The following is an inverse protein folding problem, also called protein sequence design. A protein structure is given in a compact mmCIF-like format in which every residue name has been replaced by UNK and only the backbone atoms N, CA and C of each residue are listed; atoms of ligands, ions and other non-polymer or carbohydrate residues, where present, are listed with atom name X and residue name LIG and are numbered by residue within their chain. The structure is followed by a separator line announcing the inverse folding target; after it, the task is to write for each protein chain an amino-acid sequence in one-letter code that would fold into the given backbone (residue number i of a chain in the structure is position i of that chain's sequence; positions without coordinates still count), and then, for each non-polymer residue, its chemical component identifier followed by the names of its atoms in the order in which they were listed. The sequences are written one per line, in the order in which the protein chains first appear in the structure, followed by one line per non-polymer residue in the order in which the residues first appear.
data_IF_923643665149
#
_entry.id   IF_923643665149
#
_cell.length_a   1.000
_cell.length_b   1.000
_cell.length_c   1.000
_cell.angle_alpha   90.00
_cell.angle_beta   90.00
_cell.angle_gamma   90.00
#
_symmetry.space_group_name_H-M   'P 1'
#
loop_
_entity.id
_entity.type
_entity.pdbx_description
1 polymer ?
#
# COMPACT_ATOMS: atom_id res chain seq x y z
N UNK A 1 -9.98 29.98 -81.47
CA UNK A 1 -9.23 28.90 -81.11
C UNK A 1 -9.03 29.29 -79.92
N UNK A 2 -9.55 29.57 -78.60
CA UNK A 2 -8.73 29.83 -77.38
C UNK A 2 -9.03 28.27 -76.56
N UNK A 3 -8.14 27.68 -75.92
CA UNK A 3 -7.47 26.57 -74.78
C UNK A 3 -7.99 27.37 -74.00
N UNK A 4 -9.06 26.54 -72.92
CA UNK A 4 -9.18 26.64 -71.43
C UNK A 4 -8.49 25.46 -70.74
N UNK A 5 -7.64 26.17 -69.87
CA UNK A 5 -7.20 25.41 -69.11
C UNK A 5 -7.73 25.06 -67.84
N UNK A 6 -7.78 23.62 -67.56
CA UNK A 6 -9.04 23.44 -66.21
C UNK A 6 -7.69 23.30 -65.28
N UNK A 7 -7.81 23.77 -64.09
CA UNK A 7 -6.76 23.56 -63.31
C UNK A 7 -7.54 22.69 -61.69
N UNK A 8 -7.55 21.48 -61.90
CA UNK A 8 -7.85 20.92 -60.76
C UNK A 8 -7.18 21.30 -59.16
N UNK A 9 -7.63 21.60 -58.68
CA UNK A 9 -7.32 22.06 -56.70
C UNK A 9 -7.82 20.55 -55.94
N UNK A 10 -6.56 19.73 -55.97
CA UNK A 10 -6.21 18.50 -55.27
C UNK A 10 -6.45 18.80 -53.91
N UNK A 11 -8.00 19.37 -53.00
CA UNK A 11 -8.41 19.07 -51.62
C UNK A 11 -7.75 17.73 -51.09
N UNK A 12 -6.09 18.07 -50.07
CA UNK A 12 -5.63 16.82 -49.27
C UNK A 12 -6.78 16.96 -48.58
N UNK A 13 -7.59 15.73 -48.52
CA UNK A 13 -8.35 14.87 -46.80
C UNK A 13 -7.09 15.20 -46.06
N UNK A 14 -6.84 15.46 -44.68
CA UNK A 14 -6.24 15.43 -43.41
C UNK A 14 -7.21 14.01 -42.99
N UNK A 15 -6.73 13.07 -42.96
CA UNK A 15 -8.12 11.78 -42.17
C UNK A 15 -7.23 11.82 -40.88
N UNK A 16 -7.66 12.89 -39.54
CA UNK A 16 -7.66 12.81 -38.58
C UNK A 16 -7.69 10.67 -38.00
N UNK A 17 -7.02 10.07 -37.82
CA UNK A 17 -7.38 8.68 -37.39
C UNK A 17 -7.48 9.15 -35.38
N UNK A 18 -8.59 9.10 -34.86
CA UNK A 18 -9.01 9.38 -33.93
C UNK A 18 -8.29 7.59 -33.76
N UNK A 19 -7.37 7.54 -32.79
CA UNK A 19 -7.18 6.06 -31.56
C UNK A 19 -8.48 6.01 -30.95
N UNK A 20 -9.15 5.40 -31.08
CA UNK A 20 -9.93 4.56 -30.26
C UNK A 20 -9.58 3.57 -29.11
N UNK A 21 -9.08 4.58 -28.16
CA UNK A 21 -8.86 4.11 -27.24
C UNK A 21 -9.51 2.73 -26.73
N UNK A 22 -8.91 2.01 -27.27
CA UNK A 22 -9.67 0.85 -26.85
C UNK A 22 -9.73 0.15 -25.42
N UNK A 23 -10.62 0.52 -24.64
CA UNK A 23 -11.01 0.46 -22.90
C UNK A 23 -10.78 -0.84 -22.54
N UNK A 24 -10.71 -2.10 -23.64
CA UNK A 24 -10.96 -3.30 -23.69
C UNK A 24 -9.34 -4.07 -23.13
N UNK A 25 -8.46 -3.57 -23.37
CA UNK A 25 -7.06 -4.01 -22.68
C UNK A 25 -7.09 -4.54 -21.50
N UNK A 26 -6.36 -5.54 -20.76
CA UNK A 26 -6.54 -5.83 -19.12
C UNK A 26 -5.60 -4.33 -18.92
N UNK A 27 -5.84 -3.82 -17.43
CA UNK A 27 -5.01 -3.00 -17.36
C UNK A 27 -3.72 -3.74 -16.46
N UNK A 28 -2.65 -4.01 -16.91
CA UNK A 28 -1.40 -4.76 -15.89
C UNK A 28 -0.68 -3.31 -15.37
N UNK A 29 -0.60 -4.14 -14.18
CA UNK A 29 -0.17 -3.10 -13.09
C UNK A 29 1.24 -3.07 -13.37
N UNK A 30 1.67 -1.85 -12.86
CA UNK A 30 3.27 -1.06 -13.39
C UNK A 30 3.18 -0.71 -14.60
N UNK A 31 2.26 -0.70 -15.51
CA UNK A 31 2.89 -0.28 -17.25
C UNK A 31 2.39 0.63 -16.93
N UNK A 32 3.03 2.31 -17.53
CA UNK A 32 3.17 3.56 -17.75
C UNK A 32 2.24 3.38 -18.38
N UNK A 33 0.99 4.69 -18.19
CA UNK A 33 -0.06 4.74 -18.97
C UNK A 33 0.87 5.88 -20.18
N UNK A 34 -0.01 6.40 -21.35
CA UNK A 34 0.69 7.55 -22.14
C UNK A 34 0.29 9.05 -21.13
N UNK A 35 1.22 9.74 -21.54
CA UNK A 35 1.22 10.84 -21.05
C UNK A 35 -0.13 11.70 -21.32
N UNK A 36 -1.07 11.95 -20.20
CA UNK A 36 -1.94 12.30 -20.49
C UNK A 36 -3.67 11.84 -20.49
N UNK A 37 -3.21 10.87 -19.92
CA UNK A 37 -4.58 9.86 -19.65
C UNK A 37 -4.61 9.95 -18.22
N UNK A 38 -5.67 10.51 -17.66
CA UNK A 38 -5.91 10.24 -16.41
C UNK A 38 -6.58 9.28 -15.65
N UNK A 39 -5.37 7.83 -15.42
CA UNK A 39 -5.58 6.83 -14.70
C UNK A 39 -4.97 6.93 -13.25
N UNK A 40 -5.96 6.56 -12.49
CA UNK A 40 -5.88 6.03 -10.63
C UNK A 40 -6.22 4.44 -10.74
N UNK A 41 -4.58 4.67 -10.73
CA UNK A 41 -4.71 2.70 -9.95
C UNK A 41 -5.16 2.68 -8.62
N UNK A 42 -5.91 1.58 -8.72
CA UNK A 42 -6.41 1.06 -7.54
C UNK A 42 -5.85 -0.05 -6.18
N UNK A 43 -5.68 0.17 -5.28
CA UNK A 43 -4.70 -0.69 -4.48
C UNK A 43 -5.56 -1.05 -3.22
N UNK A 44 -6.12 -2.46 -3.12
CA UNK A 44 -6.78 -2.85 -2.32
C UNK A 44 -5.81 -2.87 -0.70
N UNK A 45 -5.91 -2.16 0.09
CA UNK A 45 -5.44 -2.08 1.46
C UNK A 45 -5.81 -3.30 2.03
N UNK A 46 -4.65 -3.68 2.65
CA UNK A 46 -4.54 -5.53 3.38
C UNK A 46 -5.68 -6.05 2.73
N UNK A 47 -5.73 -6.11 1.29
CA UNK A 47 -6.50 -7.40 0.62
C UNK A 47 -7.75 -6.46 -0.34
N UNK A 48 -8.71 -6.09 1.11
CA UNK A 48 -9.84 -5.16 0.97
C UNK A 48 -10.65 -4.66 2.62
N UNK A 49 -9.90 -4.76 3.73
CA UNK A 49 -10.46 -4.97 5.29
C UNK A 49 -11.62 -4.57 5.15
N UNK A 50 -12.07 -3.31 4.47
CA UNK A 50 -13.54 -3.09 4.78
C UNK A 50 -14.85 -4.22 4.63
N UNK A 51 -14.35 -4.88 3.87
CA UNK A 51 -15.52 -6.46 3.60
C UNK A 51 -14.96 -7.64 4.12
N UNK A 52 -13.42 -7.66 4.28
CA UNK A 52 -12.86 -9.19 4.44
C UNK A 52 -12.15 -8.72 5.85
N UNK A 53 -11.52 -9.63 6.54
CA UNK A 53 -10.27 -9.86 7.75
C UNK A 53 -9.33 -9.42 6.91
N UNK A 54 -8.56 -8.33 7.47
CA UNK A 54 -7.46 -7.66 6.71
C UNK A 54 -6.01 -8.68 6.81
N UNK A 55 -5.18 -8.34 5.81
CA UNK A 55 -4.03 -9.55 5.81
C UNK A 55 -4.55 -10.41 5.50
N UNK A 56 -5.38 -11.01 4.86
CA UNK A 56 -5.89 -12.59 5.10
C UNK A 56 -5.84 -12.80 3.39
N UNK A 57 -6.39 -14.58 3.51
CA UNK A 57 -6.63 -14.84 1.51
C UNK A 57 -8.03 -14.52 1.77
N UNK A 58 -9.42 -14.70 2.13
CA UNK A 58 -10.17 -14.00 1.93
C UNK A 58 -10.22 -12.41 1.38
N UNK A 59 -9.60 -11.44 1.98
CA UNK A 59 -9.69 -10.54 1.93
C UNK A 59 -8.78 -9.78 0.58
N UNK A 60 -7.85 -11.23 -0.01
CA UNK A 60 -6.81 -10.59 -1.24
C UNK A 60 -8.06 -11.14 -2.14
N UNK A 61 -9.02 -12.28 -1.81
CA UNK A 61 -10.02 -12.79 -3.10
C UNK A 61 -11.16 -11.75 -3.05
N UNK A 62 -11.30 -11.52 -2.16
CA UNK A 62 -12.10 -10.41 -2.01
C UNK A 62 -11.73 -8.86 -3.28
N UNK A 63 -10.76 -8.58 -2.80
CA UNK A 63 -9.85 -7.48 -3.78
C UNK A 63 -10.08 -7.92 -4.98
N UNK A 64 -9.56 -8.58 -5.38
CA UNK A 64 -9.17 -9.30 -6.72
C UNK A 64 -10.31 -9.26 -7.61
N UNK A 65 -11.51 -9.78 -6.79
CA UNK A 65 -13.06 -10.07 -7.30
C UNK A 65 -13.82 -8.80 -7.52
N UNK A 66 -13.30 -7.66 -6.81
CA UNK A 66 -14.42 -6.32 -7.02
C UNK A 66 -13.23 -5.49 -7.98
N UNK A 67 -12.03 -5.80 -8.60
CA UNK A 67 -11.02 -5.57 -9.51
C UNK A 67 -10.08 -4.59 -8.28
N UNK A 68 -8.57 -5.02 -8.74
CA UNK A 68 -7.71 -3.75 -7.96
C UNK A 68 -6.79 -4.00 -9.12
N UNK A 69 -5.83 -3.26 -9.96
CA UNK A 69 -4.35 -3.17 -10.20
C UNK A 69 -3.61 -3.60 -9.25
N UNK A 70 -3.49 -3.40 -8.09
CA UNK A 70 -2.60 -4.25 -6.74
C UNK A 70 -3.04 -4.18 -5.48
N UNK A 71 -2.66 -6.01 -5.14
CA UNK A 71 -2.40 -6.18 -3.88
C UNK A 71 -1.86 -5.54 -2.52
N UNK A 72 -2.25 -4.80 -1.68
CA UNK A 72 -1.72 -3.96 -0.58
C UNK A 72 -1.55 -4.85 0.34
N UNK A 73 -0.36 -4.94 1.18
CA UNK A 73 0.01 -5.79 2.46
C UNK A 73 1.22 -5.54 2.98
N UNK A 74 0.76 -5.81 4.42
CA UNK A 74 1.62 -5.85 5.32
C UNK A 74 2.85 -6.69 5.91
N UNK A 75 4.11 -7.04 6.04
CA UNK A 75 4.99 -7.84 6.64
C UNK A 75 5.62 -7.69 7.35
N UNK A 76 5.63 -8.95 8.31
CA UNK A 76 6.66 -9.58 9.56
C UNK A 76 8.12 -10.48 9.03
N UNK A 77 8.62 -10.81 9.86
CA UNK A 77 9.24 -11.58 9.96
C UNK A 77 9.26 -12.31 11.18
N UNK A 78 9.00 -13.68 11.18
CA UNK A 78 8.50 -14.57 12.44
C UNK A 78 10.04 -15.26 12.79
N UNK A 79 10.17 -15.94 14.28
CA UNK A 79 11.09 -16.19 15.04
C UNK A 79 12.06 -17.13 13.54
N UNK A 80 11.60 -18.70 13.03
CA UNK A 80 12.13 -19.17 12.33
C UNK A 80 12.17 -18.58 10.77
N UNK A 81 11.94 -17.42 11.00
CA UNK A 81 12.95 -16.67 9.25
C UNK A 81 11.93 -16.54 8.15
N UNK A 82 10.37 -16.94 8.35
CA UNK A 82 9.55 -16.86 7.48
C UNK A 82 8.76 -15.54 7.51
N UNK A 83 8.24 -14.59 6.43
CA UNK A 83 8.51 -13.84 5.96
C UNK A 83 6.32 -14.15 6.37
N UNK A 84 5.57 -13.60 7.02
CA UNK A 84 4.19 -13.41 7.59
C UNK A 84 4.04 -12.08 6.90
N UNK A 85 2.35 -12.38 6.72
CA UNK A 85 1.61 -11.58 5.70
C UNK A 85 0.96 -10.85 7.31
N UNK A 86 0.95 -9.50 8.12
CA UNK A 86 0.43 -9.53 9.34
C UNK A 86 1.55 -7.83 9.31
N UNK A 87 -0.01 -6.66 9.80
CA UNK A 87 0.22 -5.55 10.03
C UNK A 87 1.64 -5.06 11.46
N UNK A 88 0.92 -6.17 12.23
CA UNK A 88 1.82 -5.15 13.90
C UNK A 88 2.94 -6.39 13.93
N UNK A 89 3.89 -5.45 14.59
CA UNK A 89 4.83 -6.32 15.16
C UNK A 89 4.65 -7.30 16.24
N UNK A 90 3.18 -7.05 16.73
CA UNK A 90 3.09 -8.29 17.78
C UNK A 90 1.68 -8.41 17.72
N UNK A 91 1.25 -9.79 18.37
CA UNK A 91 -0.17 -10.03 18.34
C UNK A 91 -1.25 -9.15 18.41
N UNK A 92 -1.92 -8.87 17.93
CA UNK A 92 -3.12 -7.46 17.89
C UNK A 92 -4.42 -8.37 18.23
N UNK A 93 -4.78 -7.72 19.47
CA UNK A 93 -5.70 -8.15 20.36
C UNK A 93 -6.99 -7.56 19.57
N UNK A 94 -7.31 -7.10 18.64
CA UNK A 94 -8.32 -6.26 18.07
C UNK A 94 -8.44 -7.62 16.75
N UNK A 95 -7.54 -7.91 16.22
CA UNK A 95 -8.36 -9.01 15.10
C UNK A 95 -7.84 -10.17 15.87
N UNK A 96 -6.85 -10.93 16.25
CA UNK A 96 -6.76 -12.49 16.74
C UNK A 96 -7.34 -12.63 17.93
N UNK A 97 -7.55 -14.26 17.77
CA UNK A 97 -8.27 -14.78 18.38
C UNK A 97 -7.55 -15.82 18.76
N UNK A 98 -7.58 -17.24 19.91
CA UNK A 98 -7.35 -18.03 20.17
C UNK A 98 -8.36 -18.82 20.78
N UNK A 99 -8.69 -20.36 20.20
CA UNK A 99 -9.71 -21.16 21.33
C UNK A 99 -11.25 -20.13 21.21
N UNK A 100 -11.39 -19.65 20.31
CA UNK A 100 -12.71 -18.61 20.16
C UNK A 100 -12.69 -17.49 20.63
N UNK A 101 -11.73 -16.53 21.71
CA UNK A 101 -11.46 -15.72 22.49
C UNK A 101 -10.54 -14.91 21.98
N UNK A 102 -10.83 -13.73 21.90
CA UNK A 102 -10.07 -12.71 21.96
C UNK A 102 -8.79 -12.68 23.22
N UNK A 103 -7.41 -12.61 23.10
CA UNK A 103 -6.58 -13.00 24.07
C UNK A 103 -6.52 -11.80 24.87
N UNK A 104 -6.57 -10.65 24.33
CA UNK A 104 -6.85 -9.31 25.35
C UNK A 104 -8.13 -8.83 25.25
N UNK A 105 -8.69 -8.28 26.44
CA UNK A 105 -10.04 -7.42 26.42
C UNK A 105 -9.09 -6.12 25.82
N UNK A 106 -10.04 -5.83 25.04
CA UNK A 106 -9.50 -4.60 24.79
C UNK A 106 -10.77 -3.38 24.22
N UNK A 107 -10.53 -2.60 25.57
CA UNK A 107 -11.21 -1.09 25.86
C UNK A 107 -10.94 -0.16 25.19
N UNK A 108 -9.91 -0.15 24.63
CA UNK A 108 -8.81 1.13 23.53
C UNK A 108 -8.09 0.61 22.74
N UNK A 109 -7.79 0.83 21.83
CA UNK A 109 -6.89 0.07 20.49
C UNK A 109 -5.49 -0.37 21.14
N UNK A 110 -5.36 -1.41 20.57
CA UNK A 110 -3.81 -1.37 21.42
C UNK A 110 -2.82 -0.35 20.94
N UNK A 111 -2.97 0.22 20.17
CA UNK A 111 -2.13 1.33 19.83
C UNK A 111 -2.20 2.59 21.04
N UNK A 112 -3.37 3.11 21.04
CA UNK A 112 -3.53 3.83 22.31
C UNK A 112 -3.69 3.21 23.66
N UNK A 113 -3.21 1.68 23.74
CA UNK A 113 -2.97 1.06 25.23
C UNK A 113 -1.15 1.00 24.84
N UNK A 114 -0.41 0.92 23.89
CA UNK A 114 0.91 1.18 24.03
C UNK A 114 1.65 2.58 24.39
N UNK A 115 0.75 3.60 23.81
CA UNK A 115 0.92 4.98 24.13
C UNK A 115 0.73 5.44 25.60
N UNK A 116 -0.60 4.90 26.22
CA UNK A 116 -0.71 5.37 27.26
C UNK A 116 -0.08 4.68 28.39
N UNK A 117 1.05 3.74 28.08
CA UNK A 117 1.44 2.78 29.17
C UNK A 117 3.13 3.42 29.21
N UNK A 118 2.85 4.22 29.85
CA UNK A 118 4.23 4.85 31.17
C UNK A 118 3.81 3.58 31.83
N UNK A 119 3.76 2.86 31.81
CA UNK A 119 3.95 1.80 32.86
C UNK A 119 3.09 -0.10 32.63
N UNK A 120 2.25 0.07 31.28
CA UNK A 120 1.61 -1.16 30.70
C UNK A 120 2.60 -2.08 30.22
N UNK A 121 1.98 -2.73 29.25
CA UNK A 121 2.03 -3.63 28.03
C UNK A 121 3.77 -3.86 27.73
N UNK A 122 4.10 -1.98 27.35
CA UNK A 122 5.52 -1.80 27.27
C UNK A 122 6.71 -2.95 27.55
N UNK A 123 6.09 -2.86 29.13
CA UNK A 123 7.22 -4.18 30.11
C UNK A 123 7.44 -5.39 29.43
N UNK A 124 6.24 -6.20 28.70
CA UNK A 124 6.26 -7.71 28.63
C UNK A 124 5.38 -7.80 27.24
N UNK A 125 5.71 -6.90 26.24
CA UNK A 125 5.39 -7.19 25.26
C UNK A 125 6.22 -7.99 24.14
N UNK A 126 7.53 -8.77 24.71
CA UNK A 126 8.26 -9.55 23.97
C UNK A 126 8.10 -11.12 23.47
N UNK A 127 7.36 -11.42 24.78
CA UNK A 127 5.78 -12.98 24.38
C UNK A 127 5.35 -12.88 22.77
N UNK A 128 4.73 -11.79 22.88
CA UNK A 128 3.94 -11.65 21.79
C UNK A 128 4.45 -10.77 20.53
N UNK A 129 5.74 -10.66 20.60
CA UNK A 129 6.12 -9.98 19.22
C UNK A 129 6.48 -11.09 17.78
N UNK A 130 5.73 -10.79 16.87
CA UNK A 130 5.70 -11.92 15.40
C UNK A 130 7.24 -12.85 15.63
N UNK A 131 8.26 -11.95 15.49
CA UNK A 131 9.57 -12.22 15.58
C UNK A 131 10.13 -13.13 16.45
N UNK A 132 9.15 -13.51 17.53
CA UNK A 132 9.77 -14.13 18.77
C UNK A 132 8.60 -15.39 18.78
N UNK A 133 7.93 -15.70 17.85
CA UNK A 133 6.86 -16.46 17.87
C UNK A 133 7.53 -17.35 15.93
N UNK A 134 7.23 -18.25 16.09
CA UNK A 134 7.46 -19.63 14.98
C UNK A 134 6.44 -19.58 14.81
N UNK A 135 6.24 -19.75 13.05
CA UNK A 135 5.03 -19.76 11.75
C UNK A 135 3.60 -20.81 12.95
N UNK A 136 4.20 -21.64 13.76
CA UNK A 136 3.33 -22.96 14.17
C UNK A 136 2.68 -21.74 15.23
N UNK A 137 3.37 -21.23 16.22
CA UNK A 137 2.82 -20.70 17.31
C UNK A 137 1.94 -19.81 16.07
N UNK A 138 2.12 -19.09 15.92
CA UNK A 138 1.59 -17.91 15.05
C UNK A 138 0.03 -18.53 14.10
N UNK A 139 0.08 -19.60 13.66
CA UNK A 139 -1.25 -20.78 13.00
C UNK A 139 -2.34 -21.08 14.35
N UNK A 140 -1.92 -20.94 15.76
CA UNK A 140 -2.91 -21.52 16.40
C UNK A 140 -3.77 -20.07 16.59
N UNK A 141 -3.74 -18.80 16.20
CA UNK A 141 -4.35 -17.52 16.06
C UNK A 141 -5.57 -17.88 14.74
N UNK A 142 -6.42 -17.40 15.21
CA UNK A 142 -7.68 -17.01 13.99
C UNK A 142 -7.85 -15.57 14.21
N UNK A 143 -7.53 -15.23 12.40
CA UNK A 143 -7.44 -13.62 12.25
C UNK A 143 -8.50 -13.20 11.85
N UNK A 144 -9.69 -14.57 11.54
CA UNK A 144 -11.12 -14.05 10.53
C UNK A 144 -12.08 -13.59 11.00
N UNK A 145 -12.28 -12.39 12.38
CA UNK A 145 -12.66 -11.49 12.98
C UNK A 145 -12.45 -10.53 13.49
N UNK A 146 -12.64 -9.26 13.49
CA UNK A 146 -12.36 -7.93 14.53
C UNK A 146 -13.30 -8.12 15.59
N UNK A 147 -12.58 -7.88 16.90
CA UNK A 147 -12.70 -8.18 18.29
C UNK A 147 -14.35 -6.96 18.30
N UNK A 148 -15.37 -7.22 18.43
CA UNK A 148 -16.44 -5.98 18.32
C UNK A 148 -16.29 -5.33 19.11
N UNK A 149 -15.71 -5.47 20.36
CA UNK A 149 -15.48 -4.54 21.94
C UNK A 149 -14.46 -3.56 21.66
N UNK A 150 -13.67 -3.93 20.45
CA UNK A 150 -12.58 -2.63 20.15
C UNK A 150 -12.61 -1.60 18.97
N UNK A 151 -12.62 -0.48 19.47
CA UNK A 151 -12.51 1.02 18.73
C UNK A 151 -12.26 0.62 17.36
N UNK A 152 -11.69 -0.16 17.00
CA UNK A 152 -11.03 -0.54 16.01
C UNK A 152 -12.12 -1.11 14.54
N UNK A 153 -13.11 -1.68 15.40
CA UNK A 153 -13.83 -2.65 14.56
C UNK A 153 -15.46 -1.21 13.70
N UNK A 154 -15.00 -0.06 14.72
CA UNK A 154 -15.63 0.51 14.39
C UNK A 154 -15.82 1.09 12.75
N UNK A 155 -14.70 1.13 12.65
CA UNK A 155 -14.06 1.70 11.54
C UNK A 155 -14.55 0.75 9.80
N UNK A 156 -14.41 -0.66 10.13
CA UNK A 156 -14.99 -1.46 9.51
C UNK A 156 -16.54 -2.15 9.47
N UNK A 157 -17.34 -1.17 9.63
CA UNK A 157 -19.03 -1.98 10.33
C UNK A 157 -19.26 -3.09 8.99
N UNK A 158 -18.70 -2.69 7.85
CA UNK A 158 -19.56 -4.01 6.73
C UNK A 158 -18.31 -5.60 6.63
N UNK A 159 -17.29 -5.54 7.30
CA UNK A 159 -16.69 -6.50 7.61
C UNK A 159 -17.19 -7.76 8.00
N UNK A 160 -17.47 -8.32 7.67
CA UNK A 160 -18.03 -10.10 7.44
C UNK A 160 -16.85 -11.18 8.28
N UNK A 161 -17.26 -11.31 9.26
CA UNK A 161 -16.46 -12.44 10.12
C UNK A 161 -16.25 -14.22 9.10
N UNK A 162 -15.39 -14.57 9.39
CA UNK A 162 -14.40 -15.27 8.32
C UNK A 162 -13.91 -16.42 9.72
N UNK A 163 -14.80 -16.97 10.19
CA UNK A 163 -14.04 -17.96 11.57
C UNK A 163 -12.99 -19.20 11.23
N UNK A 164 -11.85 -19.22 11.54
CA UNK A 164 -11.06 -20.26 11.69
C UNK A 164 -9.65 -19.64 10.24
N UNK A 165 -9.71 -18.41 10.04
CA UNK A 165 -8.79 -17.90 8.81
C UNK A 165 -7.74 -17.78 10.02
N UNK A 166 -6.89 -18.10 8.80
CA UNK A 166 -5.17 -17.54 9.48
C UNK A 166 -3.91 -16.54 9.07
N UNK A 167 -3.59 -16.39 9.24
CA UNK A 167 -2.48 -15.68 8.90
C UNK A 167 -1.73 -16.23 7.75
N UNK A 168 -1.92 -15.76 6.42
CA UNK A 168 -0.96 -16.29 5.67
C UNK A 168 0.48 -16.12 6.02
N UNK A 169 1.34 -16.62 4.95
CA UNK A 169 2.49 -16.53 4.87
C UNK A 169 2.95 -15.44 3.11
N UNK A 170 3.84 -14.67 2.64
CA UNK A 170 4.23 -13.91 1.69
C UNK A 170 3.86 -14.58 0.40
N UNK A 171 4.31 -16.08 0.75
CA UNK A 171 4.45 -17.09 -0.20
C UNK A 171 2.98 -17.52 -0.38
N UNK A 172 2.34 -17.75 0.13
CA UNK A 172 0.71 -18.48 0.31
C UNK A 172 0.09 -17.17 -0.60
N UNK A 173 -0.18 -16.18 -0.28
CA UNK A 173 -0.48 -14.53 -0.55
C UNK A 173 -0.20 -14.55 -2.77
N UNK A 174 1.00 -14.90 -2.18
CA UNK A 174 1.57 -14.86 -4.11
C UNK A 174 1.32 -15.61 -4.70
N UNK A 175 1.61 -17.01 -4.40
CA UNK A 175 1.01 -18.21 -5.08
C UNK A 175 -0.23 -17.81 -5.72
N UNK A 176 -1.26 -17.47 -4.48
CA UNK A 176 -2.88 -17.22 -5.05
C UNK A 176 -2.50 -16.69 -5.71
N UNK A 177 -2.41 -15.62 -5.86
CA UNK A 177 -2.52 -13.92 -6.78
C UNK A 177 -2.41 -14.28 -8.05
N UNK A 178 -0.80 -15.07 -8.11
CA UNK A 178 -0.41 -15.26 -9.27
C UNK A 178 -1.58 -16.18 -10.44
N UNK A 179 -2.14 -17.28 -9.65
CA UNK A 179 -3.00 -18.34 -10.10
C UNK A 179 -4.17 -17.40 -10.47
N UNK A 180 -4.61 -17.05 -9.53
CA UNK A 180 -5.79 -16.17 -9.60
C UNK A 180 -6.37 -15.27 -11.02
N UNK A 181 -5.12 -14.16 -11.10
CA UNK A 181 -4.47 -13.50 -12.05
C UNK A 181 -4.20 -13.39 -13.20
N UNK A 182 -3.43 -14.78 -13.25
CA UNK A 182 -2.28 -14.96 -14.64
C UNK A 182 -1.12 -14.08 -14.52
N UNK A 183 -0.46 -13.45 -13.31
CA UNK A 183 0.23 -12.60 -12.94
C UNK A 183 0.15 -11.21 -13.66
N UNK A 184 -1.38 -10.81 -13.49
CA UNK A 184 -1.85 -9.02 -14.20
C UNK A 184 -1.75 -8.57 -12.66
N UNK A 185 -2.04 -8.81 -11.80
CA UNK A 185 -1.95 -7.94 -10.68
C UNK A 185 -0.55 -7.57 -9.98
N UNK A 186 -0.35 -6.15 -9.15
CA UNK A 186 0.87 -6.08 -8.44
C UNK A 186 0.72 -6.28 -7.23
N UNK A 187 2.29 -6.38 -6.97
CA UNK A 187 2.16 -6.22 -5.09
C UNK A 187 2.99 -5.22 -4.80
N UNK A 188 2.17 -4.39 -3.77
CA UNK A 188 2.76 -3.51 -2.71
C UNK A 188 2.74 -3.91 -1.18
N UNK A 189 4.18 -4.27 -0.87
CA UNK A 189 4.60 -5.13 0.11
C UNK A 189 5.10 -3.89 1.41
N UNK A 190 4.32 -3.72 2.48
CA UNK A 190 4.73 -2.70 3.34
C UNK A 190 5.68 -3.54 4.38
N UNK A 191 6.38 -3.07 4.70
CA UNK A 191 7.58 -3.31 5.49
C UNK A 191 7.76 -2.89 6.70
N UNK A 192 7.29 -3.63 7.59
CA UNK A 192 6.81 -3.49 9.34
C UNK A 192 7.68 -3.39 10.18
N UNK A 193 8.32 -1.99 10.13
CA UNK A 193 9.46 -1.59 10.94
C UNK A 193 9.68 -0.36 11.82
N UNK A 194 10.12 -0.75 12.96
CA UNK A 194 10.08 0.42 13.73
C UNK A 194 11.45 0.77 14.37
N UNK A 195 11.90 1.90 14.13
CA UNK A 195 12.76 2.40 14.26
C UNK A 195 13.32 3.18 15.83
N UNK A 196 12.02 3.46 16.47
CA UNK A 196 12.13 3.89 17.53
C UNK A 196 12.20 2.54 18.80
N UNK A 197 11.73 1.76 18.50
CA UNK A 197 11.75 0.34 19.04
C UNK A 197 12.79 -1.13 17.93
N UNK A 198 14.11 -0.97 17.73
CA UNK A 198 14.79 -1.58 17.11
C UNK A 198 14.97 -3.32 17.50
N UNK A 199 14.47 -3.78 18.53
CA UNK A 199 14.57 -4.89 19.11
C UNK A 199 12.75 -5.40 18.71
N UNK A 200 11.83 -4.54 18.55
CA UNK A 200 10.69 -5.46 17.92
C UNK A 200 10.79 -6.19 16.65
N UNK A 201 11.58 -6.07 15.84
CA UNK A 201 11.18 -7.17 14.60
C UNK A 201 13.23 -7.45 14.11
N UNK A 202 13.47 -7.87 13.36
CA UNK A 202 14.54 -7.88 12.57
C UNK A 202 15.38 -6.85 12.11
N UNK A 203 16.45 -6.74 12.09
CA UNK A 203 16.98 -5.53 11.69
C UNK A 203 16.62 -4.72 10.36
N UNK A 204 16.70 -3.49 9.82
CA UNK A 204 16.35 -3.18 8.63
C UNK A 204 17.04 -3.50 7.73
N UNK A 205 18.27 -4.50 7.58
CA UNK A 205 19.31 -4.81 6.94
C UNK A 205 18.77 -6.12 6.30
N UNK A 206 18.37 -7.28 7.81
CA UNK A 206 18.09 -8.59 7.61
C UNK A 206 16.87 -8.50 6.98
N UNK A 207 15.61 -7.66 7.20
CA UNK A 207 14.54 -7.37 6.96
C UNK A 207 14.59 -7.28 4.73
N UNK A 208 15.60 -6.35 4.68
CA UNK A 208 15.85 -5.98 2.88
C UNK A 208 16.56 -7.23 2.68
N UNK A 209 16.98 -7.57 2.92
CA UNK A 209 17.98 -8.82 2.46
C UNK A 209 17.15 -9.90 1.89
N UNK A 210 15.82 -10.17 3.58
CA UNK A 210 14.86 -11.59 3.06
C UNK A 210 13.79 -11.17 2.10
N UNK A 211 13.30 -9.88 1.85
CA UNK A 211 12.66 -9.46 0.83
C UNK A 211 13.19 -9.45 -0.51
N UNK A 212 14.43 -9.04 -0.66
CA UNK A 212 15.53 -9.30 -2.04
C UNK A 212 14.96 -10.52 -2.34
N UNK A 213 15.61 -11.76 -1.37
CA UNK A 213 15.93 -12.92 -1.78
C UNK A 213 14.34 -13.45 -2.25
N UNK A 214 13.12 -13.12 -1.42
CA UNK A 214 12.39 -13.09 -1.94
C UNK A 214 11.25 -13.03 -2.89
N UNK A 215 11.89 -12.02 -3.25
CA UNK A 215 11.44 -11.13 -4.98
C UNK A 215 12.25 -11.78 -6.42
N UNK A 216 13.11 -11.95 -5.82
CA UNK A 216 14.09 -13.07 -6.81
C UNK A 216 13.59 -14.09 -7.02
N UNK A 217 13.49 -14.39 -5.99
CA UNK A 217 13.18 -15.91 -6.02
C UNK A 217 11.97 -16.26 -6.29
N UNK A 218 11.01 -15.32 -6.32
CA UNK A 218 9.47 -15.40 -7.09
C UNK A 218 8.63 -14.88 -8.38
N UNK A 219 10.68 -14.32 -9.00
CA UNK A 219 10.13 -13.27 -10.21
C UNK A 219 9.19 -12.25 -10.02
N UNK A 220 9.34 -11.08 -8.83
CA UNK A 220 8.73 -10.36 -8.21
C UNK A 220 9.15 -8.83 -8.86
N UNK A 221 10.33 -9.01 -8.43
CA UNK A 221 11.33 -7.56 -8.83
C UNK A 221 10.61 -6.31 -9.87
N UNK A 222 9.86 -7.16 -10.90
CA UNK A 222 9.21 -5.92 -12.09
C UNK A 222 7.31 -5.56 -11.80
N UNK A 223 7.46 -6.36 -10.74
CA UNK A 223 5.64 -6.58 -10.56
C UNK A 223 5.55 -6.46 -8.88
N UNK A 224 6.75 -6.04 -8.47
CA UNK A 224 6.83 -5.54 -6.83
C UNK A 224 6.91 -3.92 -6.72
N UNK A 225 6.11 -3.45 -5.51
CA UNK A 225 6.65 -2.14 -4.84
C UNK A 225 6.46 -2.04 -3.41
N UNK A 226 7.64 -1.81 -2.73
CA UNK A 226 8.52 -2.14 -1.70
C UNK A 226 8.06 -0.76 -1.18
N UNK A 227 7.51 -0.54 0.03
CA UNK A 227 6.88 0.30 0.98
C UNK A 227 7.41 0.25 2.30
N UNK A 228 7.45 1.35 3.11
CA UNK A 228 7.71 1.67 4.49
C UNK A 228 7.44 2.85 5.06
N UNK A 229 6.89 2.61 6.07
CA UNK A 229 7.68 4.12 6.99
C UNK A 229 9.14 4.71 7.88
N UNK A 230 9.45 3.34 7.73
CA UNK A 230 11.03 3.65 8.34
C UNK A 230 11.73 3.35 6.81
N UNK A 231 12.74 4.66 6.53
CA UNK A 231 13.54 4.47 5.07
C UNK A 231 14.54 3.52 4.93
N UNK A 232 14.95 3.28 6.46
CA UNK A 232 15.90 2.24 6.13
C UNK A 232 15.89 1.00 5.72
N UNK A 233 15.12 0.11 5.63
CA UNK A 233 14.99 -0.71 5.35
C UNK A 233 14.89 -0.87 3.25
N UNK A 234 14.48 0.42 3.04
CA UNK A 234 14.41 0.93 1.56
C UNK A 234 15.74 1.11 1.01
N UNK A 235 16.26 1.87 1.88
CA UNK A 235 17.65 2.07 1.39
C UNK A 235 18.74 0.79 1.29
N UNK A 236 18.73 0.06 2.39
CA UNK A 236 19.70 -1.20 2.14
C UNK A 236 18.77 -2.31 0.89
N UNK A 237 17.46 -2.58 0.94
CA UNK A 237 16.70 -3.04 -0.63
C UNK A 237 17.65 -2.32 -1.96
N UNK A 238 17.55 -0.86 -1.96
CA UNK A 238 17.92 -0.56 -2.96
C UNK A 238 19.69 -0.34 -3.46
N UNK A 239 20.28 -1.04 -2.42
CA UNK A 239 21.65 -1.05 -2.47
C UNK A 239 22.28 -2.62 -2.78
N UNK A 240 20.95 -3.45 -2.24
CA UNK A 240 20.78 -4.82 -2.59
C UNK A 240 20.13 -4.89 -4.21
N UNK A 241 19.60 -4.30 -4.47
CA UNK A 241 18.83 -4.27 -6.07
C UNK A 241 18.55 -3.03 -6.29
N UNK A 242 18.65 -2.30 -7.41
CA UNK A 242 18.26 -0.82 -6.93
C UNK A 242 17.50 -1.33 -8.67
N UNK A 243 16.97 -2.18 -9.08
CA UNK A 243 15.64 -2.67 -10.25
C UNK A 243 14.22 -2.56 -9.27
N UNK A 244 14.28 -2.69 -7.96
CA UNK A 244 12.64 -2.70 -7.27
C UNK A 244 12.53 -1.59 -6.96
N UNK A 245 11.31 -1.05 -7.44
CA UNK A 245 10.79 -0.24 -6.97
C UNK A 245 10.50 0.26 -5.72
N UNK A 246 10.42 1.74 -4.84
CA UNK A 246 10.83 1.80 -4.05
C UNK A 246 9.77 2.82 -3.68
N UNK A 247 8.74 2.50 -2.63
CA UNK A 247 7.45 3.76 -1.95
C UNK A 247 7.96 4.09 -0.82
N UNK A 248 7.86 5.53 -0.83
CA UNK A 248 8.21 6.00 0.48
C UNK A 248 6.97 6.55 1.42
N UNK A 249 6.49 5.99 2.38
CA UNK A 249 5.30 6.18 3.41
C UNK A 249 5.60 7.07 4.00
N UNK A 250 4.83 8.34 3.90
CA UNK A 250 4.44 9.75 5.05
C UNK A 250 3.46 9.92 5.53
N UNK A 251 3.58 9.70 6.44
CA UNK A 251 2.13 10.64 7.37
C UNK A 251 2.45 12.37 7.73
N UNK A 252 1.35 12.64 8.07
CA UNK A 252 0.81 14.33 8.92
C UNK A 252 2.25 14.15 10.06
N UNK A 253 2.01 13.12 11.08
CA UNK A 253 3.35 13.41 12.04
C UNK A 253 4.72 13.21 11.55
N UNK A 254 4.83 12.50 11.28
CA UNK A 254 6.04 12.30 9.87
C UNK A 254 6.67 13.82 9.32
N UNK A 255 6.15 14.30 8.87
CA UNK A 255 6.32 15.30 8.00
C UNK A 255 6.49 16.58 8.76
N UNK A 256 5.79 16.66 10.00
CA UNK A 256 5.81 17.56 11.60
C UNK A 256 7.54 17.26 12.19
N UNK A 257 7.58 15.85 12.75
CA UNK A 257 8.93 15.21 12.87
C UNK A 257 9.89 16.21 12.28
N UNK A 258 10.09 15.23 10.72
CA UNK A 258 11.15 15.95 9.90
C UNK A 258 11.71 17.11 9.99
N UNK A 259 10.60 18.29 10.15
CA UNK A 259 10.82 19.72 10.31
C UNK A 259 11.24 20.10 12.40
N UNK A 260 11.31 18.76 12.84
CA UNK A 260 12.15 19.14 14.13
C UNK A 260 13.62 19.99 14.43
N UNK A 261 14.31 20.59 14.79
CA UNK A 261 15.17 20.90 15.35
C UNK A 261 16.31 20.08 15.93
N UNK A 262 15.39 19.41 16.66
CA UNK A 262 16.34 18.14 16.96
C UNK A 262 16.68 17.14 15.79
N UNK A 263 17.63 17.07 15.34
CA UNK A 263 18.22 16.23 13.82
C UNK A 263 18.57 14.79 14.65
N UNK A 264 17.99 13.91 15.97
CA UNK A 264 18.15 12.56 16.13
C UNK A 264 16.32 12.17 15.53
N UNK A 265 15.75 12.93 16.04
CA UNK A 265 14.07 12.80 15.67
C UNK A 265 14.06 13.08 14.70
N UNK A 266 14.31 14.39 14.06
CA UNK A 266 14.12 14.53 12.65
C UNK A 266 14.48 13.77 11.43
N UNK A 267 15.53 12.73 11.86
CA UNK A 267 16.28 11.77 11.01
C UNK A 267 15.57 10.15 11.35
N UNK A 268 14.94 10.00 12.30
CA UNK A 268 14.79 8.87 13.23
C UNK A 268 13.93 7.82 11.92
N UNK A 269 12.77 8.19 11.73
CA UNK A 269 11.82 7.46 10.57
C UNK A 269 12.70 7.60 8.64
N UNK A 270 13.55 8.36 8.53
CA UNK A 270 14.10 8.84 7.25
C UNK A 270 15.75 8.52 7.67
N UNK A 271 15.58 7.39 7.82
CA UNK A 271 17.60 6.62 8.08
C UNK A 271 18.13 7.73 8.23
N UNK A 272 18.11 8.60 9.14
CA UNK A 272 19.40 9.68 9.54
C UNK A 272 19.65 10.80 8.62
N UNK A 273 18.38 10.99 7.42
CA UNK A 273 18.33 12.21 6.55
C UNK A 273 17.82 13.17 7.16
N UNK A 274 17.81 14.58 6.86
CA UNK A 274 17.59 15.32 6.77
C UNK A 274 16.39 16.10 6.20
N UNK A 275 15.36 16.44 5.94
CA UNK A 275 14.78 16.83 4.70
C UNK A 275 14.95 18.53 4.47
N UNK A 276 15.73 19.45 5.51
CA UNK A 276 16.45 20.46 4.89
C UNK A 276 17.58 20.18 4.04
N UNK A 277 17.99 19.19 4.10
CA UNK A 277 19.33 19.10 3.49
C UNK A 277 18.98 18.67 1.56
N UNK A 278 17.90 19.12 1.44
CA UNK A 278 16.82 18.96 0.22
C UNK A 278 16.13 19.57 0.36
N UNK A 279 16.00 20.97 0.53
CA UNK A 279 15.16 22.17 -0.09
C UNK A 279 13.79 21.97 0.71
N UNK A 280 13.88 21.31 2.07
CA UNK A 280 12.65 21.05 2.67
C UNK A 280 11.51 20.34 1.96
N UNK A 281 11.82 19.78 0.51
CA UNK A 281 10.91 18.74 -0.25
C UNK A 281 11.03 17.24 -0.18
N UNK A 282 10.10 17.04 0.44
CA UNK A 282 9.84 15.42 0.76
C UNK A 282 9.65 14.89 -1.04
N UNK A 283 9.54 15.26 -1.96
CA UNK A 283 9.74 14.45 -3.57
C UNK A 283 11.27 14.72 -3.70
N UNK A 284 11.80 15.40 -3.89
CA UNK A 284 13.28 15.94 -4.02
C UNK A 284 14.66 14.62 -3.14
N UNK A 285 13.79 14.86 -2.02
CA UNK A 285 14.37 13.72 -1.20
C UNK A 285 14.34 12.49 -1.35
N UNK A 286 13.30 12.02 -1.61
CA UNK A 286 12.64 10.39 -2.37
C UNK A 286 13.00 10.36 -3.52
N UNK A 287 13.68 11.12 -4.20
CA UNK A 287 14.00 10.90 -5.89
C UNK A 287 15.59 11.12 -5.50
N UNK A 288 16.08 12.00 -4.65
CA UNK A 288 17.77 11.66 -4.46
C UNK A 288 18.24 10.20 -3.59
N UNK A 289 17.04 9.32 -2.88
CA UNK A 289 17.01 8.40 -2.35
C UNK A 289 16.66 7.57 -3.30
N UNK A 290 16.73 7.54 -4.44
CA UNK A 290 16.26 6.11 -5.28
C UNK A 290 15.08 5.78 -5.49
N UNK A 291 13.99 6.60 -4.78
CA UNK A 291 12.19 6.34 -4.91
C UNK A 291 12.10 6.47 -5.90
N UNK A 292 10.79 5.25 -6.45
CA UNK A 292 9.84 5.33 -7.15
C UNK A 292 8.62 5.73 -7.18
N UNK A 293 8.13 6.27 -5.85
CA UNK A 293 6.70 6.36 -5.89
C UNK A 293 7.15 7.04 -4.38
N UNK A 294 6.26 8.14 -4.27
CA UNK A 294 6.26 9.05 -3.05
C UNK A 294 4.41 8.63 -2.37
N UNK A 295 4.39 8.18 -1.09
CA UNK A 295 3.11 7.86 -0.57
C UNK A 295 2.87 8.72 0.19
N UNK A 296 2.21 10.13 0.41
CA UNK A 296 1.45 10.39 1.42
C UNK A 296 0.42 10.36 2.19
N UNK A 297 0.11 10.48 3.44
CA UNK A 297 -1.37 10.17 3.76
C UNK A 297 -2.47 11.37 3.31
N UNK A 298 -3.51 10.78 3.26
CA UNK A 298 -4.64 11.85 2.10
C UNK A 298 -4.14 12.79 2.84
N UNK A 299 -4.44 13.36 4.33
CA UNK A 299 -4.59 14.46 4.66
C UNK A 299 -3.54 15.47 4.52
N UNK A 300 -2.41 14.84 4.33
CA UNK A 300 -0.74 15.18 4.02
C UNK A 300 -0.85 15.91 2.29
N UNK A 301 -0.99 15.00 1.98
CA UNK A 301 -0.56 15.30 0.36
C UNK A 301 -1.07 17.23 0.13
N UNK A 302 -0.37 18.03 -0.50
CA UNK A 302 -0.28 19.26 -0.93
C UNK A 302 -0.60 19.20 -2.64
N UNK A 303 -1.18 20.16 -3.59
CA UNK A 303 -0.78 19.99 -4.81
C UNK A 303 0.58 20.60 -5.07
N UNK A 304 1.18 21.20 -4.63
CA UNK A 304 2.47 21.47 -4.84
C UNK A 304 3.45 20.55 -5.13
N UNK A 305 3.50 19.83 -3.76
CA UNK A 305 4.31 18.15 -3.50
C UNK A 305 3.96 17.03 -5.02
N UNK A 306 3.12 17.33 -5.37
CA UNK A 306 2.12 16.31 -6.46
C UNK A 306 2.81 17.00 -7.70
N UNK A 307 3.31 17.96 -7.85
CA UNK A 307 3.08 18.44 -8.90
C UNK A 307 4.40 18.75 -9.39
N UNK A 308 5.33 18.63 -7.70
CA UNK A 308 7.00 18.57 -7.81
C UNK A 308 7.38 17.02 -8.03
N UNK A 309 6.61 16.14 -7.41
CA UNK A 309 6.95 15.03 -7.31
C UNK A 309 6.97 14.28 -9.11
N UNK A 310 5.72 14.75 -9.92
CA UNK A 310 5.68 14.54 -10.93
C UNK A 310 6.47 15.16 -12.01
N UNK A 311 7.28 16.28 -12.02
CA UNK A 311 7.82 16.56 -12.36
C UNK A 311 9.57 16.33 -12.62
N UNK A 312 9.66 15.34 -11.29
CA UNK A 312 10.87 14.57 -11.00
C UNK A 312 10.41 13.00 -11.73
N UNK A 313 9.74 12.75 -12.02
CA UNK A 313 8.92 11.64 -12.61
C UNK A 313 8.69 10.18 -11.67
N UNK A 314 8.48 10.96 -10.19
CA UNK A 314 8.22 10.48 -8.75
C UNK A 314 6.50 9.80 -9.32
N UNK A 315 6.39 8.61 -9.29
CA UNK A 315 4.50 8.70 -9.06
C UNK A 315 3.91 8.71 -7.75
N UNK A 316 2.84 9.08 -7.38
CA UNK A 316 2.20 9.37 -6.47
C UNK A 316 1.18 8.75 -5.63
N UNK A 317 1.17 8.17 -5.03
CA UNK A 317 -0.02 6.72 -4.72
C UNK A 317 -0.41 7.51 -2.98
N UNK A 318 -1.77 7.90 -2.94
CA UNK A 318 -2.10 8.39 -1.38
C UNK A 318 -2.72 7.20 -1.06
N UNK A 319 -2.13 6.93 0.38
CA UNK A 319 -2.84 6.26 1.45
C UNK A 319 -4.44 6.90 2.25
N UNK A 320 -5.51 6.47 2.39
CA UNK A 320 -6.45 6.70 3.32
C UNK A 320 -6.20 6.43 4.87
N UNK A 321 -6.89 7.03 5.41
CA UNK A 321 -6.62 6.90 7.12
C UNK A 321 -7.72 7.31 7.85
N UNK A 322 -8.76 5.40 8.22
CA UNK A 322 -10.34 5.42 8.55
C UNK A 322 -10.65 6.95 9.84
N UNK A 323 -9.61 6.91 10.79
CA UNK A 323 -10.12 7.59 11.81
C UNK A 323 -9.79 9.04 11.60
N UNK A 324 -9.51 9.69 10.14
CA UNK A 324 -9.54 11.39 10.17
C UNK A 324 -10.60 11.57 8.80
N UNK A 325 -10.93 10.36 8.42
CA UNK A 325 -12.73 10.54 7.78
C UNK A 325 -14.00 10.33 8.31
N UNK A 326 -13.85 9.57 9.55
CA UNK A 326 -14.74 8.48 10.41
C UNK A 326 -14.93 7.59 10.07
N UNK A 327 -14.43 6.96 9.53
CA UNK A 327 -14.89 5.74 8.30
C UNK A 327 -13.45 5.19 7.46
N UNK A 328 -14.33 3.85 6.81
CA UNK A 328 -13.08 3.35 5.50
C UNK A 328 -12.67 4.05 4.26
N UNK A 329 -13.74 5.06 3.93
CA UNK A 329 -13.72 5.78 3.20
C UNK A 329 -14.04 7.41 3.26
N UNK A 330 -13.46 8.20 2.99
CA UNK A 330 -14.07 9.71 2.45
C UNK A 330 -13.80 10.07 0.86
N UNK A 331 -15.37 10.22 0.73
CA UNK A 331 -15.58 10.49 -0.85
C UNK A 331 -15.20 11.64 -1.39
N UNK A 332 -15.23 12.82 -0.87
CA UNK A 332 -14.83 14.30 -0.99
C UNK A 332 -13.38 14.70 -0.94
N UNK A 333 -12.93 13.78 0.03
CA UNK A 333 -11.33 14.01 -0.24
C UNK A 333 -11.07 12.77 -1.27
N UNK A 334 -11.15 11.63 -1.56
CA UNK A 334 -11.23 10.83 -3.17
C UNK A 334 -11.17 11.59 -3.56
N UNK A 335 -12.61 12.00 -4.09
CA UNK A 335 -12.89 13.38 -4.98
C UNK A 335 -11.89 14.19 -5.53
N UNK A 336 -11.75 14.80 -4.68
CA UNK A 336 -10.39 15.98 -4.40
C UNK A 336 -9.45 15.59 -5.41
N UNK A 337 -8.48 13.60 -4.36
CA UNK A 337 -7.26 13.65 -4.87
C UNK A 337 -7.54 12.84 -6.30
N UNK A 338 -8.28 12.45 -7.10
CA UNK A 338 -8.99 12.04 -8.49
C UNK A 338 -8.80 13.52 -9.13
N UNK A 339 -9.05 14.88 -8.62
CA UNK A 339 -9.15 15.82 -9.70
C UNK A 339 -7.97 16.47 -9.84
N UNK A 340 -7.19 15.97 -8.83
CA UNK A 340 -5.95 16.73 -8.48
C UNK A 340 -4.73 15.94 -9.53
N UNK A 341 -4.74 14.31 -9.55
CA UNK A 341 -4.51 13.56 -10.45
C UNK A 341 -3.09 12.50 -10.05
N UNK A 342 -3.44 12.29 -8.42
CA UNK A 342 -2.76 11.44 -8.14
C UNK A 342 -2.83 10.11 -9.10
N UNK A 343 -1.63 9.59 -8.86
CA UNK A 343 -1.74 8.17 -9.90
C UNK A 343 -2.23 6.79 -9.19
N UNK A 344 -2.22 6.95 -8.06
CA UNK A 344 -3.32 5.73 -7.62
C UNK A 344 -3.39 6.18 -5.93
N UNK A 345 -4.29 4.88 -5.68
CA UNK A 345 -5.58 5.49 -4.23
C UNK A 345 -5.41 3.82 -3.57
N UNK A 346 -4.45 3.92 -2.48
CA UNK A 346 -4.19 2.65 -1.41
C UNK A 346 -5.43 3.13 -0.46
N UNK A 347 -7.00 2.43 -0.72
CA UNK A 347 -8.12 2.32 -0.17
C UNK A 347 -8.56 1.15 0.46
N UNK A 348 -9.40 0.98 1.60
CA UNK A 348 -9.52 0.36 2.52
C UNK A 348 -10.83 -0.47 1.83
N UNK A 349 -11.73 0.19 1.28
CA UNK A 349 -12.82 -0.08 -0.12
C UNK A 349 -12.52 0.11 -1.42
N UNK A 350 -12.02 -0.68 -2.33
CA UNK A 350 -11.60 -0.71 -3.47
C UNK A 350 -13.04 -0.99 -4.59
N UNK A 351 -13.90 -1.63 -4.10
CA UNK A 351 -15.33 -0.69 -4.70
C UNK A 351 -15.71 0.08 -5.03
N UNK A 352 -16.10 0.91 -3.81
CA UNK A 352 -16.36 2.02 -3.97
C UNK A 352 -15.43 3.09 -4.72
N UNK A 353 -13.75 2.71 -4.94
CA UNK A 353 -13.19 3.39 -5.29
C UNK A 353 -13.18 3.23 -7.06
N UNK A 354 -13.55 2.21 -7.34
CA UNK A 354 -13.98 1.72 -8.66
C UNK A 354 -15.00 2.39 -9.12
N UNK A 355 -16.23 2.22 -8.45
CA UNK A 355 -17.48 2.85 -8.45
C UNK A 355 -17.40 4.71 -8.76
N UNK A 356 -16.32 5.52 -8.36
CA UNK A 356 -16.15 6.78 -8.31
C UNK A 356 -15.27 6.85 -9.41
N UNK A 357 -14.37 5.98 -9.76
CA UNK A 357 -13.41 6.36 -11.35
C UNK A 357 -14.24 5.78 -12.27
N UNK A 358 -15.62 4.76 -12.30
CA UNK A 358 -16.59 4.50 -13.30
C UNK A 358 -17.11 5.78 -13.35
N UNK A 359 -17.80 6.52 -12.45
CA UNK A 359 -18.76 7.53 -12.46
C UNK A 359 -18.15 8.96 -13.30
N UNK A 360 -16.78 9.29 -12.95
CA UNK A 360 -15.48 10.16 -13.74
C UNK A 360 -15.52 9.71 -15.45
N UNK A 361 -16.00 8.58 -15.48
CA UNK A 361 -15.57 8.03 -17.02
C UNK A 361 -14.10 7.56 -16.71
N UNK A 362 -13.23 7.37 -15.72
CA UNK A 362 -12.40 6.70 -15.97
C UNK A 362 -12.23 5.22 -15.92
N UNK A 363 -10.82 4.60 -16.46
CA UNK A 363 -10.74 3.56 -16.32
C UNK A 363 -11.05 2.74 -14.91
N UNK A 364 -11.68 1.73 -15.08
CA UNK A 364 -11.85 0.73 -13.71
C UNK A 364 -11.03 -0.58 -14.24
N UNK A 365 -10.28 -1.56 -13.11
CA UNK A 365 -9.87 -2.38 -13.11
C UNK A 365 -10.98 -3.80 -13.06
N UNK A 366 -10.60 -4.80 -13.63
CA UNK A 366 -11.67 -5.36 -13.96
C UNK A 366 -11.45 -6.42 -12.80
N UNK A 367 -12.59 -7.02 -12.18
CA UNK A 367 -12.63 -8.09 -11.40
C UNK A 367 -12.43 -9.59 -11.73
N UNK A 368 -11.13 -10.50 -11.03
CA UNK A 368 -11.31 -11.76 -11.48
C UNK A 368 -12.16 -12.65 -10.93
N UNK A 369 -12.29 -13.77 -11.44
CA UNK A 369 -12.90 -14.98 -10.75
C UNK A 369 -12.19 -15.68 -10.29
N UNK A 370 -12.84 -15.66 -8.64
CA UNK A 370 -11.73 -16.13 -8.12
C UNK A 370 -12.85 -17.38 -7.17
N UNK A 371 -11.71 -18.69 -7.16
CA UNK A 371 -12.63 -19.37 -6.83
C UNK A 371 -12.77 -19.19 -5.30
N UNK A 372 -13.74 -20.19 -4.47
CA UNK A 372 -13.80 -20.45 -3.39
C UNK A 372 -12.99 -20.66 -2.36
#
# INVERSE_FOLDING_TARGET
MKKLILSLSLCGFVAFSYATNDASAPIVAGVPHAAGSQYVENYAHRGARSFSPENTLPAYKTGLAVGTNWVDMDIGITKDGVILVDHDLWLNPDILRKDGKFWAPSKQSFYAQLESAAGGINKNIQPYLVKNLTLADLEQYDAGMLNPQSPYAKYFPDQFALNGTKMPTLQTVVDYVNQATNKQVGFQIEIKNDPSHPKWTVSAHEFAKKVNDFLVKNDLVARAEIQSFDWQPLYDLHKLNPQVKLAFLVGGDDIERMHSTDKKAAGLWSGGKLLKDYNNSLPQMIKSLGGSCYEPQDTALTKADLDEAHRLGLKVVVWTWPENSGGAFDPVLVDKLISWGVDGIITDDPARLNSMLAARGLPVPQGFKVNP
#
